data_IF_607031932432
#
_entry.id   IF_607031932432
#
_cell.length_a   1.000
_cell.length_b   1.000
_cell.length_c   1.000
_cell.angle_alpha   90.00
_cell.angle_beta   90.00
_cell.angle_gamma   90.00
#
_symmetry.space_group_name_H-M   'P 1'
#
loop_
_entity.id
_entity.type
_entity.pdbx_description
1 polymer ?
#
# COMPACT_ATOMS: atom_id res chain seq x y z
N UNK A 1 5.02 22.02 21.00
CA UNK A 1 4.79 20.38 20.31
C UNK A 1 5.92 19.80 20.54
N UNK A 2 7.65 20.21 21.06
CA UNK A 2 8.13 18.79 21.40
C UNK A 2 7.76 18.07 23.16
N UNK A 3 6.67 18.31 23.76
CA UNK A 3 6.47 17.36 24.94
C UNK A 3 5.69 16.21 24.08
N UNK A 4 4.96 16.42 23.38
CA UNK A 4 3.91 14.90 22.77
C UNK A 4 4.86 14.16 22.48
N UNK A 5 5.80 14.39 21.61
CA UNK A 5 6.78 13.27 20.70
C UNK A 5 7.55 12.57 21.63
N UNK A 6 7.98 12.98 22.51
CA UNK A 6 8.66 12.30 23.78
C UNK A 6 7.77 11.22 24.51
N UNK A 7 6.57 11.33 24.69
CA UNK A 7 5.82 10.61 25.33
C UNK A 7 5.40 9.32 24.56
N UNK A 8 5.12 9.11 23.59
CA UNK A 8 4.63 7.96 22.56
C UNK A 8 6.16 7.12 22.37
N UNK A 9 7.50 7.89 22.13
CA UNK A 9 8.57 6.76 22.11
C UNK A 9 8.77 6.17 23.15
N UNK A 10 8.41 6.70 25.07
CA UNK A 10 8.62 6.39 26.00
C UNK A 10 7.51 5.30 26.11
N UNK A 11 5.94 4.94 25.65
CA UNK A 11 5.15 4.35 25.78
C UNK A 11 5.52 2.88 24.94
N UNK A 12 6.33 3.40 23.67
CA UNK A 12 6.84 1.99 23.01
C UNK A 12 7.85 1.25 23.18
N UNK A 13 8.50 1.95 23.85
CA UNK A 13 9.71 1.29 24.54
C UNK A 13 9.42 0.37 26.16
N UNK A 14 8.54 1.09 26.69
CA UNK A 14 7.84 0.04 27.67
C UNK A 14 6.72 -0.83 27.30
N UNK A 15 6.50 -0.64 26.44
CA UNK A 15 5.47 -1.78 26.30
C UNK A 15 6.50 -2.99 25.28
N UNK A 16 7.70 -2.93 24.69
CA UNK A 16 8.55 -3.86 24.27
C UNK A 16 9.19 -4.33 25.58
N UNK A 17 9.32 -3.55 26.77
CA UNK A 17 9.98 -4.41 27.52
C UNK A 17 9.49 -5.21 28.60
N UNK A 18 8.19 -4.66 28.76
CA UNK A 18 7.42 -5.87 29.13
C UNK A 18 6.86 -7.02 28.72
N UNK A 19 7.34 -7.65 27.30
CA UNK A 19 7.17 -8.50 27.09
C UNK A 19 8.21 -9.51 27.09
N UNK A 20 9.28 -8.95 27.24
CA UNK A 20 10.34 -9.99 27.60
C UNK A 20 10.27 -10.62 28.91
N UNK A 21 9.52 -10.41 29.89
CA UNK A 21 9.69 -10.56 31.60
C UNK A 21 8.95 -11.71 32.00
N UNK A 22 7.54 -12.03 30.74
CA UNK A 22 6.23 -12.72 31.06
C UNK A 22 7.12 -14.61 30.60
N UNK A 23 7.77 -14.47 29.59
CA UNK A 23 8.59 -15.73 29.47
C UNK A 23 8.92 -16.50 30.59
N UNK A 24 9.69 -15.65 31.12
CA UNK A 24 10.34 -15.98 32.96
C UNK A 24 9.69 -17.03 33.57
N UNK A 25 8.61 -16.16 34.03
CA UNK A 25 8.14 -16.27 35.03
C UNK A 25 7.17 -17.65 34.97
N UNK A 26 6.87 -18.10 33.28
CA UNK A 26 6.19 -19.40 32.73
C UNK A 26 6.92 -20.99 33.80
N UNK A 27 7.83 -20.87 33.68
CA UNK A 27 8.85 -22.10 34.11
C UNK A 27 8.69 -21.69 35.90
N UNK A 28 8.22 -21.11 36.72
CA UNK A 28 8.37 -21.16 37.92
C UNK A 28 6.91 -21.17 38.57
N UNK A 29 5.56 -21.04 37.64
CA UNK A 29 4.54 -21.30 38.00
C UNK A 29 4.41 -22.53 37.54
N UNK A 30 4.46 -23.98 36.95
CA UNK A 30 4.41 -25.08 36.91
C UNK A 30 4.89 -25.90 37.93
N UNK A 31 5.73 -25.42 39.02
CA UNK A 31 6.20 -26.19 39.95
C UNK A 31 4.98 -26.51 41.57
N UNK A 32 3.94 -25.52 40.82
CA UNK A 32 2.95 -25.08 41.97
C UNK A 32 1.79 -25.64 41.29
N UNK A 33 1.25 -26.77 41.84
CA UNK A 33 0.00 -27.53 40.87
C UNK A 33 -1.18 -27.11 40.79
N UNK A 34 -1.46 -26.15 40.16
CA UNK A 34 -2.96 -25.64 39.76
C UNK A 34 -2.81 -26.23 38.63
N UNK A 35 -4.34 -26.70 38.11
CA UNK A 35 -4.46 -27.49 36.83
C UNK A 35 -5.06 -25.95 36.03
N UNK A 36 -4.09 -25.92 35.14
CA UNK A 36 -4.65 -24.59 34.07
C UNK A 36 -5.86 -25.13 32.86
N UNK A 37 -6.06 -26.07 33.49
CA UNK A 37 -7.07 -26.94 31.60
C UNK A 37 -8.37 -26.76 32.39
N UNK A 38 -8.65 -26.18 33.41
CA UNK A 38 -10.02 -25.90 33.60
C UNK A 38 -10.32 -24.56 33.65
N UNK A 39 -9.96 -23.40 33.58
CA UNK A 39 -10.07 -22.18 33.89
C UNK A 39 -10.10 -21.52 32.36
N UNK A 40 -8.74 -22.41 31.55
CA UNK A 40 -9.02 -22.08 29.94
C UNK A 40 -9.99 -23.26 29.21
N UNK A 41 -10.46 -23.70 29.86
CA UNK A 41 -11.74 -24.47 29.15
C UNK A 41 -13.07 -23.72 29.39
N UNK A 42 -13.01 -23.04 30.70
CA UNK A 42 -14.45 -22.25 30.75
C UNK A 42 -14.44 -20.92 30.57
N UNK A 43 -13.36 -20.14 29.88
CA UNK A 43 -12.91 -19.02 29.62
C UNK A 43 -13.25 -19.17 27.56
N UNK A 44 -12.81 -20.49 27.33
CA UNK A 44 -13.29 -20.96 26.10
C UNK A 44 -14.57 -21.02 25.94
N UNK A 45 -15.75 -21.55 26.83
CA UNK A 45 -17.17 -21.82 26.78
C UNK A 45 -17.83 -20.88 26.94
N UNK A 46 -16.97 -19.62 28.07
CA UNK A 46 -18.19 -18.52 28.18
C UNK A 46 -18.37 -17.57 26.81
N UNK A 47 -17.53 -17.70 25.97
CA UNK A 47 -16.86 -16.79 24.93
C UNK A 47 -17.89 -17.38 23.18
N UNK A 48 -17.98 -18.72 23.77
CA UNK A 48 -18.79 -19.35 22.79
C UNK A 48 -20.42 -19.12 22.99
N UNK A 49 -20.62 -18.61 24.11
CA UNK A 49 -22.80 -18.37 24.92
C UNK A 49 -22.19 -16.60 24.79
N UNK A 50 -21.58 -15.89 24.64
CA UNK A 50 -21.77 -14.48 23.95
C UNK A 50 -21.50 -14.63 22.21
N UNK A 51 -22.79 -14.91 21.64
CA UNK A 51 -22.83 -14.64 20.58
C UNK A 51 -22.82 -12.90 20.34
N UNK A 52 -21.44 -12.46 20.01
CA UNK A 52 -21.49 -10.85 19.07
C UNK A 52 -22.19 -11.37 18.05
N UNK A 53 -23.62 -11.24 17.74
CA UNK A 53 -23.84 -11.15 16.32
C UNK A 53 -23.29 -10.24 15.79
N UNK A 54 -22.53 -10.36 14.47
CA UNK A 54 -21.84 -9.05 13.56
C UNK A 54 -23.13 -8.08 13.73
N UNK A 55 -22.82 -6.97 14.02
CA UNK A 55 -23.93 -6.21 14.62
C UNK A 55 -24.27 -5.68 13.17
N UNK A 56 -25.20 -6.18 12.59
CA UNK A 56 -25.65 -6.06 11.18
C UNK A 56 -25.35 -4.61 11.01
N UNK A 57 -25.73 -4.32 9.64
CA UNK A 57 -24.66 -3.06 9.16
C UNK A 57 -25.56 -2.14 9.27
N UNK A 58 -24.91 -1.23 10.49
CA UNK A 58 -25.26 0.10 10.73
C UNK A 58 -25.38 0.77 9.51
N UNK A 59 -26.50 1.11 9.30
CA UNK A 59 -26.58 1.96 7.61
C UNK A 59 -26.25 3.39 8.66
N UNK A 60 -25.21 3.66 8.03
CA UNK A 60 -24.53 4.94 7.91
C UNK A 60 -24.83 5.93 6.94
N UNK A 61 -25.55 6.64 7.23
CA UNK A 61 -25.32 7.94 6.47
C UNK A 61 -24.54 8.49 5.74
N UNK A 62 -25.02 8.51 4.53
CA UNK A 62 -24.13 8.52 3.02
C UNK A 62 -23.35 9.30 3.09
N UNK A 63 -23.89 10.58 4.13
CA UNK A 63 -23.40 11.75 3.92
C UNK A 63 -21.73 11.67 5.36
N UNK A 64 -21.41 10.43 5.81
CA UNK A 64 -20.65 9.84 6.24
C UNK A 64 -19.84 9.00 5.27
N UNK A 65 -19.96 8.47 4.31
CA UNK A 65 -19.23 7.46 3.55
C UNK A 65 -18.13 8.70 3.08
N UNK A 66 -17.16 7.85 2.67
CA UNK A 66 -16.11 8.79 1.61
C UNK A 66 -17.18 8.51 0.36
N UNK A 67 -17.03 9.80 -0.50
CA UNK A 67 -17.62 9.89 -1.56
C UNK A 67 -16.55 9.03 -3.01
N UNK A 68 -16.54 8.24 -3.23
CA UNK A 68 -15.81 7.77 -4.29
C UNK A 68 -15.92 8.39 -5.90
N UNK A 69 -16.98 8.92 -6.06
CA UNK A 69 -17.75 9.60 -7.49
C UNK A 69 -16.31 10.67 -7.81
N UNK A 70 -15.96 11.15 -6.59
CA UNK A 70 -15.26 12.61 -6.65
C UNK A 70 -13.44 11.78 -7.39
N UNK A 71 -13.53 10.19 -7.50
CA UNK A 71 -12.39 9.80 -8.40
C UNK A 71 -13.30 9.40 -9.63
N UNK A 72 -14.03 8.57 -9.27
CA UNK A 72 -14.54 8.17 -10.44
C UNK A 72 -15.55 7.72 -10.35
N UNK A 73 -16.67 8.37 -11.46
CA UNK A 73 -18.45 8.51 -11.33
C UNK A 73 -18.80 6.89 -10.73
N UNK A 74 -18.43 5.98 -11.86
CA UNK A 74 -19.01 4.27 -12.08
C UNK A 74 -17.57 3.77 -11.98
N UNK A 75 -17.98 2.60 -12.12
CA UNK A 75 -17.10 1.26 -11.95
C UNK A 75 -16.78 1.12 -13.68
N UNK A 76 -17.46 1.98 -14.81
CA UNK A 76 -17.02 1.87 -16.04
C UNK A 76 -16.18 2.97 -17.09
N UNK A 77 -16.59 4.29 -15.83
CA UNK A 77 -15.29 5.12 -15.84
C UNK A 77 -13.81 4.33 -15.22
N UNK A 78 -13.78 3.84 -14.36
CA UNK A 78 -12.50 2.91 -13.40
C UNK A 78 -12.09 2.18 -14.69
N UNK A 79 -12.83 0.80 -15.18
CA UNK A 79 -12.58 -0.08 -16.26
C UNK A 79 -12.20 0.61 -17.57
N UNK A 80 -13.06 2.00 -18.09
CA UNK A 80 -12.01 2.67 -19.40
C UNK A 80 -10.44 2.69 -18.78
N UNK A 81 -9.98 3.83 -17.58
CA UNK A 81 -8.87 4.00 -17.01
C UNK A 81 -7.79 2.80 -17.23
N UNK A 82 -8.08 1.89 -16.74
CA UNK A 82 -7.30 0.56 -17.13
C UNK A 82 -7.38 0.04 -18.38
N UNK A 83 -8.07 0.16 -19.34
CA UNK A 83 -7.93 -0.32 -21.06
C UNK A 83 -7.07 1.06 -20.88
N UNK A 84 -6.99 1.97 -21.02
CA UNK A 84 -6.49 3.11 -21.73
C UNK A 84 -5.39 2.62 -20.94
N UNK A 85 -4.69 2.77 -19.73
CA UNK A 85 -3.39 2.71 -19.43
C UNK A 85 -2.91 1.24 -20.29
N UNK A 86 -3.42 0.26 -20.36
CA UNK A 86 -2.98 -1.00 -21.46
C UNK A 86 -2.93 -0.68 -22.36
N UNK A 87 -3.07 0.04 -23.37
CA UNK A 87 -3.32 0.38 -24.30
C UNK A 87 -2.35 1.51 -24.70
N UNK A 88 -2.50 2.61 -24.54
CA UNK A 88 -2.12 3.71 -24.32
C UNK A 88 -0.13 3.92 -23.86
N UNK A 89 0.15 3.58 -22.57
CA UNK A 89 1.06 3.71 -21.65
C UNK A 89 1.61 2.56 -21.64
N UNK A 90 1.52 1.32 -21.45
CA UNK A 90 2.09 -0.06 -21.30
C UNK A 90 3.01 -0.39 -22.85
N UNK A 91 2.58 -0.50 -23.94
CA UNK A 91 3.49 -0.60 -25.23
C UNK A 91 4.55 0.52 -25.06
N UNK A 92 4.61 1.80 -24.89
CA UNK A 92 5.75 2.43 -24.71
C UNK A 92 6.62 2.28 -24.34
N UNK A 93 6.39 1.83 -22.65
CA UNK A 93 7.67 1.50 -21.70
C UNK A 93 8.89 0.47 -22.20
N UNK A 94 8.29 -0.05 -23.52
CA UNK A 94 9.92 -0.79 -24.04
C UNK A 94 10.25 0.05 -24.84
N UNK A 95 9.72 1.02 -25.50
CA UNK A 95 10.15 2.24 -26.08
C UNK A 95 11.67 2.38 -25.61
N UNK A 96 11.09 2.79 -24.02
CA UNK A 96 12.74 3.56 -23.71
C UNK A 96 13.78 2.83 -23.09
N UNK A 97 13.54 1.14 -23.01
CA UNK A 97 14.48 0.35 -22.22
C UNK A 97 15.99 0.32 -23.22
N UNK A 98 16.52 0.62 -22.67
CA UNK A 98 18.62 0.74 -22.84
C UNK A 98 18.07 1.93 -23.69
N UNK A 99 17.90 3.14 -23.50
CA UNK A 99 17.79 4.57 -23.92
C UNK A 99 17.48 5.67 -22.72
N UNK A 100 18.07 4.90 -21.42
CA UNK A 100 17.33 6.32 -20.80
C UNK A 100 18.80 6.97 -20.16
N UNK A 101 20.29 6.70 -20.54
CA UNK A 101 21.14 7.50 -21.23
C UNK A 101 21.07 8.70 -21.43
N UNK A 102 20.02 8.60 -22.83
CA UNK A 102 20.27 10.65 -23.13
C UNK A 102 19.05 11.64 -22.31
N UNK A 103 19.81 12.21 -21.66
CA UNK A 103 18.82 13.32 -20.85
C UNK A 103 17.05 13.81 -21.54
N UNK A 104 17.28 13.45 -22.86
CA UNK A 104 15.86 13.87 -23.27
C UNK A 104 15.38 13.12 -23.50
N UNK A 105 15.68 11.35 -23.22
CA UNK A 105 15.18 10.60 -23.45
C UNK A 105 14.37 9.70 -21.63
N UNK A 106 15.10 10.11 -21.22
CA UNK A 106 15.27 9.91 -19.59
C UNK A 106 13.85 10.98 -19.13
N UNK A 107 13.79 12.17 -19.86
CA UNK A 107 12.62 13.49 -19.59
C UNK A 107 11.50 12.90 -20.23
N UNK A 108 11.43 12.65 -21.39
CA UNK A 108 10.55 11.88 -22.12
C UNK A 108 9.58 10.64 -21.23
N UNK A 109 10.52 9.80 -20.68
CA UNK A 109 9.84 8.84 -19.80
C UNK A 109 9.73 9.08 -18.73
N UNK A 110 10.65 9.82 -17.71
CA UNK A 110 9.44 10.32 -16.51
C UNK A 110 8.66 10.93 -16.27
N UNK A 111 8.82 12.12 -17.53
CA UNK A 111 7.13 12.63 -17.62
C UNK A 111 5.87 11.32 -18.36
N UNK A 112 6.20 10.72 -18.73
CA UNK A 112 4.93 9.89 -19.24
C UNK A 112 4.70 8.58 -18.26
N UNK A 113 5.99 8.73 -17.50
CA UNK A 113 5.33 7.57 -15.54
C UNK A 113 5.16 8.31 -15.52
N UNK A 114 5.08 9.79 -14.77
CA UNK A 114 4.63 10.69 -13.58
C UNK A 114 2.89 10.75 -14.86
N UNK A 115 2.79 11.02 -15.62
CA UNK A 115 1.07 10.71 -16.34
C UNK A 115 0.58 9.24 -16.19
N UNK A 116 1.29 8.22 -16.41
CA UNK A 116 0.90 7.10 -16.31
C UNK A 116 0.31 6.55 -14.46
N UNK A 117 1.62 7.08 -13.73
CA UNK A 117 1.60 6.68 -12.20
C UNK A 117 0.01 7.33 -11.60
N UNK A 118 0.03 8.83 -12.55
CA UNK A 118 -1.09 9.34 -11.53
C UNK A 118 -2.63 8.67 -11.53
N UNK A 119 -2.49 7.91 -13.34
CA UNK A 119 -4.22 7.07 -13.95
C UNK A 119 -3.50 5.67 -12.46
N UNK A 120 -2.63 5.09 -12.53
CA UNK A 120 -2.85 3.75 -11.94
C UNK A 120 -2.79 4.09 -10.69
N UNK A 121 -2.34 5.62 -10.11
CA UNK A 121 -3.12 5.69 -8.38
C UNK A 121 -4.35 5.48 -8.24
N UNK A 122 -5.12 6.29 -9.23
CA UNK A 122 -6.40 6.94 -8.98
C UNK A 122 -7.20 5.30 -9.28
N UNK A 123 -6.71 4.24 -10.23
CA UNK A 123 -7.21 3.27 -10.60
C UNK A 123 -7.18 2.38 -8.79
N UNK A 124 -6.10 1.85 -8.45
CA UNK A 124 -5.99 1.84 -6.84
C UNK A 124 -6.71 2.13 -6.10
N UNK A 125 -6.84 3.30 -5.78
CA UNK A 125 -7.15 4.14 -4.41
C UNK A 125 -8.65 3.58 -4.42
N UNK A 126 -9.60 3.85 -6.02
CA UNK A 126 -10.85 3.95 -5.90
C UNK A 126 -10.84 2.37 -5.69
N UNK A 127 -10.57 1.34 -6.07
CA UNK A 127 -10.69 -0.18 -5.62
C UNK A 127 -10.30 -0.42 -4.22
N UNK A 128 -9.25 0.12 -3.68
CA UNK A 128 -8.95 -0.17 -1.85
C UNK A 128 -10.10 0.65 -1.43
N UNK A 129 -10.51 2.25 -1.45
CA UNK A 129 -11.36 2.69 -0.78
C UNK A 129 -12.71 1.98 -0.89
N UNK A 130 -13.09 1.63 -2.13
CA UNK A 130 -14.61 1.20 -1.74
C UNK A 130 -14.71 -0.97 -0.98
N UNK A 131 -13.56 -0.81 -1.41
CA UNK A 131 -13.15 -2.12 0.14
C UNK A 131 -13.37 -1.97 1.27
N UNK A 132 -12.87 -0.77 1.70
CA UNK A 132 -12.70 -0.01 2.99
C UNK A 132 -14.23 0.56 3.47
N UNK A 133 -15.34 0.86 2.67
CA UNK A 133 -16.53 0.99 2.98
C UNK A 133 -17.45 -0.52 3.20
N UNK A 134 -16.93 -1.63 2.31
CA UNK A 134 -17.42 -2.72 3.05
C UNK A 134 -16.05 -4.04 2.60
N UNK A 135 -15.97 -4.37 3.80
CA UNK A 135 -15.47 -5.97 3.76
C UNK A 135 -15.95 -7.31 3.52
N UNK A 136 -17.21 -7.15 3.33
CA UNK A 136 -18.31 -8.33 2.85
C UNK A 136 -18.29 -8.36 1.61
N UNK A 137 -18.50 -7.27 0.71
CA UNK A 137 -18.76 -6.40 -0.84
C UNK A 137 -17.40 -7.79 -1.80
N UNK A 138 -18.49 -8.98 -2.24
CA UNK A 138 -17.64 -9.42 -3.46
C UNK A 138 -17.13 -8.69 -4.67
N UNK A 139 -17.92 -7.60 -4.51
CA UNK A 139 -17.58 -6.84 -5.98
C UNK A 139 -16.23 -5.56 -6.24
N UNK A 140 -16.09 -5.02 -4.42
CA UNK A 140 -14.70 -4.75 -4.09
C UNK A 140 -13.84 -5.44 -3.93
N UNK A 141 -14.01 -6.83 -3.73
CA UNK A 141 -12.73 -7.91 -3.89
C UNK A 141 -12.52 -7.85 -4.99
N UNK A 142 -13.53 -8.02 -6.14
CA UNK A 142 -12.53 -8.55 -7.62
C UNK A 142 -12.28 -6.97 -8.22
N UNK A 143 -12.67 -6.08 -7.63
CA UNK A 143 -12.18 -4.62 -8.12
C UNK A 143 -10.51 -4.08 -7.73
N UNK A 144 -10.49 -4.78 -6.36
CA UNK A 144 -8.98 -4.43 -5.55
C UNK A 144 -8.21 -5.85 -6.34
N UNK A 145 -8.78 -7.60 -6.70
CA UNK A 145 -8.04 -7.91 -7.56
C UNK A 145 -7.29 -7.57 -9.02
N UNK A 146 -8.50 -7.20 -9.64
CA UNK A 146 -8.39 -6.09 -10.53
C UNK A 146 -6.87 -4.81 -10.63
N UNK A 147 -7.16 -4.46 -9.59
CA UNK A 147 -6.35 -3.39 -9.35
C UNK A 147 -4.81 -3.54 -9.00
N UNK A 148 -4.83 -4.83 -8.46
CA UNK A 148 -3.75 -5.64 -7.97
C UNK A 148 -3.14 -5.77 -9.45
N UNK A 149 -3.38 -6.67 -10.25
CA UNK A 149 -3.31 -6.84 -11.58
C UNK A 149 -2.44 -5.99 -12.46
N UNK A 150 -3.16 -4.99 -12.62
CA UNK A 150 -2.33 -3.98 -13.32
C UNK A 150 -1.45 -3.52 -12.43
N UNK A 151 -1.15 -3.50 -11.80
CA UNK A 151 -0.15 -2.46 -10.83
C UNK A 151 1.28 -3.60 -10.73
N UNK A 152 0.77 -4.45 -10.51
CA UNK A 152 1.82 -5.58 -10.98
C UNK A 152 2.34 -5.89 -12.26
N UNK A 153 1.30 -6.05 -13.45
CA UNK A 153 1.37 -5.64 -14.98
C UNK A 153 3.29 -4.36 -14.98
N UNK A 154 2.42 -2.98 -14.29
CA UNK A 154 3.20 -1.96 -14.25
C UNK A 154 4.40 -2.20 -13.70
N UNK A 155 4.82 -2.58 -12.71
CA UNK A 155 6.24 -3.16 -11.81
C UNK A 155 6.74 -3.22 -12.90
N UNK A 156 6.36 -4.71 -13.66
CA UNK A 156 7.25 -5.32 -14.39
C UNK A 156 7.70 -4.38 -15.60
N UNK A 157 6.65 -3.86 -16.22
CA UNK A 157 7.36 -2.94 -16.90
C UNK A 157 8.50 -1.79 -16.71
N UNK A 158 8.46 -1.60 -15.39
CA UNK A 158 9.51 -0.48 -15.08
C UNK A 158 10.81 -1.41 -14.45
N UNK A 159 10.36 -2.47 -13.76
CA UNK A 159 11.73 -3.08 -13.34
C UNK A 159 13.61 -2.61 -14.18
N UNK A 160 13.36 -2.29 -15.45
CA UNK A 160 14.59 -1.95 -16.23
C UNK A 160 14.96 -0.42 -15.73
N UNK A 161 14.29 0.01 -15.24
CA UNK A 161 14.57 1.55 -15.00
C UNK A 161 15.59 1.78 -13.68
N UNK A 162 15.91 1.01 -12.48
CA UNK A 162 16.35 1.11 -11.52
C UNK A 162 17.98 0.69 -12.03
N UNK A 163 18.05 -0.47 -12.39
CA UNK A 163 19.52 -1.19 -12.73
C UNK A 163 20.01 -0.49 -14.39
N UNK A 164 19.24 0.18 -14.66
CA UNK A 164 19.41 0.99 -16.23
C UNK A 164 20.65 2.07 -15.81
N UNK A 165 19.88 2.92 -15.16
CA UNK A 165 20.41 4.05 -14.10
C UNK A 165 21.41 3.52 -13.64
N UNK A 166 21.17 2.79 -12.62
CA UNK A 166 22.61 2.55 -11.36
C UNK A 166 23.91 1.81 -11.97
N UNK A 167 23.45 1.34 -13.33
CA UNK A 167 24.51 1.29 -14.84
C UNK A 167 25.71 2.36 -15.34
N UNK A 168 24.96 3.50 -15.45
CA UNK A 168 25.80 4.57 -15.43
C UNK A 168 26.96 5.19 -14.56
N UNK A 169 27.80 5.54 -15.21
CA UNK A 169 28.92 6.16 -13.92
C UNK A 169 28.35 7.21 -13.10
N UNK A 170 29.61 7.25 -11.86
CA UNK A 170 28.89 8.42 -11.08
C UNK A 170 28.69 9.82 -11.98
N UNK A 171 29.80 10.46 -13.00
CA UNK A 171 29.71 11.88 -13.58
C UNK A 171 29.14 11.44 -14.50
N UNK A 172 28.14 10.91 -15.09
CA UNK A 172 27.03 10.73 -15.77
C UNK A 172 25.99 10.87 -15.45
N UNK A 173 25.35 10.65 -14.04
CA UNK A 173 24.35 10.85 -12.77
C UNK A 173 24.36 12.00 -12.50
N UNK A 174 25.80 12.84 -12.11
CA UNK A 174 25.98 14.03 -11.95
C UNK A 174 25.51 14.89 -12.74
N UNK A 175 25.69 14.80 -13.96
CA UNK A 175 25.53 15.43 -15.07
C UNK A 175 23.69 15.33 -15.43
N UNK A 176 23.07 14.15 -15.14
CA UNK A 176 21.98 14.10 -15.31
C UNK A 176 21.11 15.20 -14.12
N UNK A 177 21.95 15.04 -13.06
CA UNK A 177 21.15 15.59 -11.83
C UNK A 177 21.01 17.40 -12.02
N UNK A 178 22.20 17.50 -12.62
CA UNK A 178 22.76 18.93 -12.97
C UNK A 178 21.83 19.40 -13.91
N UNK A 179 21.25 18.91 -15.18
CA UNK A 179 20.47 19.36 -16.25
C UNK A 179 19.16 20.17 -15.41
N UNK A 180 19.08 21.52 -16.14
CA UNK A 180 18.00 22.45 -15.80
C UNK A 180 16.87 21.55 -15.70
N UNK A 181 16.36 20.78 -17.18
CA UNK A 181 14.89 20.26 -17.92
C UNK A 181 15.01 18.78 -16.72
N UNK A 182 15.95 18.27 -15.88
CA UNK A 182 15.64 17.41 -15.20
C UNK A 182 15.05 17.85 -13.63
N UNK A 183 15.19 18.80 -13.35
CA UNK A 183 15.83 19.60 -11.72
C UNK A 183 14.35 19.37 -10.81
N UNK A 184 13.05 18.95 -11.83
CA UNK A 184 11.83 18.73 -11.12
C UNK A 184 11.62 17.23 -10.51
N UNK A 185 12.66 16.44 -11.77
CA UNK A 185 12.78 14.98 -10.95
C UNK A 185 14.25 14.36 -10.30
N UNK A 186 14.88 15.23 -10.36
CA UNK A 186 15.91 15.00 -9.65
C UNK A 186 16.31 13.98 -8.41
N UNK A 187 14.80 13.83 -7.81
CA UNK A 187 14.68 12.80 -6.52
C UNK A 187 14.38 11.56 -6.65
N UNK A 188 14.24 11.22 -8.41
CA UNK A 188 13.95 9.98 -9.13
C UNK A 188 15.51 9.61 -9.55
N UNK A 189 16.31 10.27 -9.33
CA UNK A 189 17.68 10.08 -10.21
C UNK A 189 18.69 10.04 -9.35
#
# INVERSE_FOLDING_TARGET
MLKSRKKIVIICITASMMMNLTINTFAIVNKSGVNVNEKQSIMYSESKNNTIKPQGEKKIDDKYKWNLEDIYKDVQAWEKDIEKVRKEYFPKYKEYEGKLKDPNKLLEFLKMDEEASIVLSKIYWYAGFRGDLNQGDNEATELISKADSIVAEYDQLVTFFTPELLSQDEASLKSLIANPKLKNYAHFI
#
